data_IF_384721439148
#
_entry.id   IF_384721439148
#
_cell.length_a   1.000
_cell.length_b   1.000
_cell.length_c   1.000
_cell.angle_alpha   90.00
_cell.angle_beta   90.00
_cell.angle_gamma   90.00
#
_symmetry.space_group_name_H-M   'P 1'
#
loop_
_entity.id
_entity.type
_entity.pdbx_description
1 polymer ?
#
# COMPACT_ATOMS: atom_id res chain seq x y z
N UNK A 1 20.11 1.65 13.49
CA UNK A 1 20.71 1.10 14.21
C UNK A 1 19.66 0.63 14.76
N UNK A 2 19.46 -0.53 15.22
CA UNK A 2 18.38 -1.09 15.93
C UNK A 2 18.70 -1.82 17.34
N UNK A 3 18.10 -2.28 18.26
CA UNK A 3 18.64 -3.33 19.15
C UNK A 3 17.26 -3.81 19.73
N UNK A 4 17.59 -5.41 19.66
CA UNK A 4 16.54 -6.30 19.78
C UNK A 4 16.96 -7.57 20.76
N UNK A 5 16.26 -7.98 20.99
CA UNK A 5 15.87 -9.22 21.81
C UNK A 5 15.78 -10.41 20.89
N UNK A 6 15.72 -11.52 20.79
CA UNK A 6 15.27 -12.74 19.95
C UNK A 6 13.90 -12.36 19.50
N UNK A 7 13.11 -12.25 20.57
CA UNK A 7 11.46 -11.77 19.60
C UNK A 7 11.53 -10.43 18.87
N UNK A 8 12.68 -9.90 19.40
CA UNK A 8 12.76 -8.13 18.73
C UNK A 8 13.34 -8.39 16.97
N UNK A 9 14.77 -9.56 17.38
CA UNK A 9 14.73 -9.95 16.27
C UNK A 9 14.09 -10.82 14.85
N UNK A 10 13.07 -11.45 15.42
CA UNK A 10 12.25 -12.07 14.57
C UNK A 10 11.15 -11.27 13.92
N UNK A 11 10.30 -10.20 15.37
CA UNK A 11 9.56 -9.42 14.32
C UNK A 11 10.59 -8.25 13.16
N UNK A 12 11.26 -7.91 13.66
CA UNK A 12 12.42 -7.05 12.22
C UNK A 12 12.55 -7.86 11.61
N UNK A 13 12.66 -9.62 11.33
CA UNK A 13 12.53 -10.17 10.00
C UNK A 13 10.87 -10.16 9.34
N UNK A 14 10.09 -9.84 9.91
CA UNK A 14 8.75 -10.13 9.84
C UNK A 14 8.21 -8.58 9.35
N UNK A 15 9.12 -7.42 9.57
CA UNK A 15 8.72 -6.61 9.16
C UNK A 15 9.95 -6.10 7.82
N UNK A 16 10.99 -6.55 7.83
CA UNK A 16 11.74 -6.60 6.48
C UNK A 16 11.05 -7.11 5.37
N UNK A 17 10.46 -8.12 6.02
CA UNK A 17 9.76 -8.94 4.92
C UNK A 17 8.76 -8.64 4.16
N UNK A 18 7.89 -7.33 5.01
CA UNK A 18 7.04 -6.58 4.25
C UNK A 18 7.57 -5.57 3.53
N UNK A 19 8.44 -4.57 3.65
CA UNK A 19 8.93 -4.01 2.67
C UNK A 19 9.74 -4.77 1.57
N UNK A 20 10.35 -5.73 1.42
CA UNK A 20 11.09 -6.33 0.49
C UNK A 20 11.01 -7.20 0.34
N UNK A 21 10.79 -7.82 -0.88
CA UNK A 21 10.15 -9.73 -1.36
C UNK A 21 10.76 -10.39 -2.55
N UNK A 22 12.06 -9.85 -3.06
CA UNK A 22 12.66 -10.06 -4.13
C UNK A 22 13.91 -8.95 -3.49
N UNK A 23 15.06 -9.42 -4.86
CA UNK A 23 16.55 -8.77 -4.20
C UNK A 23 17.68 -9.48 -3.64
N UNK A 24 18.63 -9.01 -3.24
CA UNK A 24 19.65 -9.74 -2.36
C UNK A 24 19.78 -9.25 -1.34
N UNK A 25 19.89 -9.89 -0.08
CA UNK A 25 19.89 -9.13 0.87
C UNK A 25 21.41 -10.33 1.84
N UNK A 26 22.22 -9.18 2.15
CA UNK A 26 23.68 -9.35 3.07
C UNK A 26 23.43 -10.21 4.25
N UNK A 27 23.57 -11.30 5.14
CA UNK A 27 23.70 -10.93 6.62
C UNK A 27 25.01 -11.37 7.04
N UNK A 28 25.35 -10.41 7.88
CA UNK A 28 27.25 -10.65 8.07
C UNK A 28 26.24 -10.19 9.88
N UNK A 29 27.51 -11.27 10.70
CA UNK A 29 27.72 -11.10 11.82
C UNK A 29 28.57 -12.63 12.63
N UNK A 30 28.89 -12.19 13.96
CA UNK A 30 29.31 -13.34 14.58
C UNK A 30 29.11 -14.51 14.27
N UNK A 31 29.16 -16.10 14.53
CA UNK A 31 28.32 -16.96 15.08
C UNK A 31 28.09 -16.79 16.12
N UNK A 32 26.05 -17.31 15.84
CA UNK A 32 25.35 -17.44 17.25
C UNK A 32 24.72 -15.66 17.22
N UNK A 33 24.66 -15.05 16.21
CA UNK A 33 24.79 -13.29 16.54
C UNK A 33 22.98 -13.49 16.19
N UNK A 34 22.48 -14.77 15.21
CA UNK A 34 21.28 -14.42 14.85
C UNK A 34 20.75 -14.58 13.44
N UNK A 35 21.89 -14.80 12.55
CA UNK A 35 21.13 -14.76 11.22
C UNK A 35 20.38 -15.43 10.69
N UNK A 36 20.46 -16.37 11.14
CA UNK A 36 19.48 -17.09 10.60
C UNK A 36 18.16 -17.38 11.35
N UNK A 37 18.12 -16.73 12.47
CA UNK A 37 16.97 -16.31 13.40
C UNK A 37 15.93 -15.24 12.07
N UNK A 38 16.92 -14.44 12.01
CA UNK A 38 16.57 -13.33 10.98
C UNK A 38 15.63 -13.90 9.62
N UNK A 39 16.65 -14.60 9.21
CA UNK A 39 16.69 -15.27 7.87
C UNK A 39 15.41 -16.27 7.94
N UNK A 40 15.03 -17.04 9.14
CA UNK A 40 13.65 -17.89 9.19
C UNK A 40 12.51 -17.26 9.44
N UNK A 41 12.69 -15.81 10.26
CA UNK A 41 11.40 -14.58 10.14
C UNK A 41 10.65 -14.15 9.10
N UNK A 42 12.10 -13.72 8.28
CA UNK A 42 11.63 -13.26 6.74
C UNK A 42 11.03 -14.50 5.94
N UNK A 43 11.27 -15.53 5.69
CA UNK A 43 11.17 -16.83 4.79
C UNK A 43 9.53 -17.21 5.64
N UNK A 44 8.80 -17.87 6.86
CA UNK A 44 7.88 -17.38 7.38
C UNK A 44 7.08 -16.75 7.00
N UNK A 45 7.55 -15.15 7.30
CA UNK A 45 6.86 -14.44 6.85
C UNK A 45 5.99 -14.45 5.28
N UNK A 46 7.24 -14.24 4.07
CA UNK A 46 7.06 -14.69 2.65
C UNK A 46 6.05 -15.52 2.36
N UNK A 47 5.95 -17.36 3.00
CA UNK A 47 5.60 -17.76 2.85
C UNK A 47 4.38 -17.61 3.02
N UNK A 48 3.98 -17.01 4.14
CA UNK A 48 2.40 -16.90 5.41
C UNK A 48 2.61 -18.20 6.13
N UNK A 49 3.50 -19.05 6.54
CA UNK A 49 3.26 -20.02 7.48
C UNK A 49 4.41 -20.00 8.35
N UNK A 50 3.69 -19.91 9.80
CA UNK A 50 4.89 -19.34 10.69
C UNK A 50 5.48 -21.01 11.48
N UNK A 51 4.79 -22.06 10.81
CA UNK A 51 4.99 -23.39 11.58
C UNK A 51 6.13 -23.86 10.15
N UNK A 52 6.27 -23.48 8.81
CA UNK A 52 7.45 -23.95 7.90
C UNK A 52 8.72 -24.26 8.44
N UNK A 53 9.52 -25.42 8.20
CA UNK A 53 10.76 -25.23 9.04
C UNK A 53 12.11 -25.01 8.02
N UNK A 54 12.31 -24.21 8.38
CA UNK A 54 13.49 -23.61 8.02
C UNK A 54 14.52 -23.04 8.85
N UNK A 55 15.68 -24.75 8.18
CA UNK A 55 16.80 -25.08 9.16
C UNK A 55 17.98 -24.08 8.26
N UNK A 56 18.50 -23.86 9.41
CA UNK A 56 20.11 -23.65 8.71
C UNK A 56 20.77 -24.15 7.54
N UNK A 57 21.02 -23.63 6.48
CA UNK A 57 21.31 -24.28 5.28
C UNK A 57 22.73 -24.38 5.53
N UNK A 58 23.75 -24.57 6.76
CA UNK A 58 24.77 -24.33 7.01
C UNK A 58 25.42 -25.68 6.17
N UNK A 59 24.73 -27.05 6.26
CA UNK A 59 24.80 -28.21 5.39
C UNK A 59 24.90 -28.41 4.24
N UNK A 60 23.87 -27.80 3.63
CA UNK A 60 23.05 -28.34 2.38
C UNK A 60 23.39 -26.91 1.22
N UNK A 61 24.09 -26.34 2.11
CA UNK A 61 24.74 -24.61 1.42
C UNK A 61 23.62 -23.77 1.18
N UNK A 62 22.59 -24.27 0.25
CA UNK A 62 21.33 -23.38 -0.03
C UNK A 62 20.08 -24.56 0.23
N UNK A 63 18.93 -23.58 0.23
CA UNK A 63 17.72 -24.02 0.13
C UNK A 63 16.58 -23.39 -0.36
N UNK A 64 15.57 -23.40 -1.01
CA UNK A 64 15.01 -22.45 -1.83
C UNK A 64 13.16 -22.46 -1.23
N UNK A 65 12.39 -21.87 -1.14
CA UNK A 65 11.15 -21.27 -0.79
C UNK A 65 10.15 -21.11 -1.95
N UNK A 66 9.12 -20.91 -1.98
CA UNK A 66 8.36 -20.38 -2.59
C UNK A 66 7.39 -18.88 -1.65
N UNK A 67 7.71 -17.85 -2.63
CA UNK A 67 6.62 -17.18 -1.50
C UNK A 67 5.09 -17.04 -2.40
N UNK A 68 4.26 -16.47 -0.71
CA UNK A 68 2.84 -16.47 -1.40
C UNK A 68 2.45 -15.45 -2.51
N UNK A 69 1.36 -15.83 -3.03
CA UNK A 69 1.37 -14.88 -4.46
C UNK A 69 0.97 -13.85 -3.42
N UNK A 70 0.38 -13.50 -2.39
CA UNK A 70 0.54 -11.87 -1.69
C UNK A 70 1.58 -11.04 -1.61
N UNK A 71 2.77 -11.79 -1.72
CA UNK A 71 4.38 -11.44 -1.75
C UNK A 71 5.03 -11.83 -3.10
N UNK A 72 4.01 -11.40 -4.47
CA UNK A 72 4.95 -11.54 -5.23
C UNK A 72 4.58 -12.84 -6.11
N UNK A 73 4.66 -14.15 -5.25
CA UNK A 73 4.81 -15.74 -5.76
C UNK A 73 6.39 -15.63 -6.41
N UNK A 74 6.98 -15.24 -5.91
CA UNK A 74 8.53 -15.62 -6.47
C UNK A 74 9.48 -16.69 -5.30
N UNK A 75 10.72 -16.97 -5.80
CA UNK A 75 11.49 -17.46 -4.96
C UNK A 75 12.27 -16.99 -3.92
N UNK A 76 12.63 -18.18 -2.97
CA UNK A 76 13.10 -17.61 -1.73
C UNK A 76 14.48 -18.20 -1.87
N UNK A 77 15.47 -17.52 -1.98
CA UNK A 77 16.84 -18.54 -1.47
C UNK A 77 17.32 -18.21 -0.45
N UNK A 78 17.74 -19.08 0.29
CA UNK A 78 18.37 -18.83 1.51
C UNK A 78 19.91 -19.85 1.70
N UNK A 79 20.79 -19.03 1.14
CA UNK A 79 22.39 -19.31 1.51
C UNK A 79 23.00 -19.61 2.82
N UNK A 80 24.13 -19.98 3.16
CA UNK A 80 24.65 -19.95 4.54
C UNK A 80 26.41 -20.02 3.78
N UNK A 81 27.15 -19.94 3.70
CA UNK A 81 28.68 -19.61 2.51
C UNK A 81 28.99 -19.75 4.00
N UNK A 82 28.91 -20.15 4.97
CA UNK A 82 30.03 -20.26 6.20
C UNK A 82 31.19 -21.64 5.63
N UNK A 83 30.63 -22.89 5.06
CA UNK A 83 31.43 -23.91 4.86
C UNK A 83 32.19 -23.70 3.30
N UNK A 84 32.08 -23.03 2.33
CA UNK A 84 32.07 -23.11 0.96
C UNK A 84 33.98 -22.99 1.59
N UNK A 85 34.59 -23.96 0.29
CA UNK A 85 36.18 -23.74 0.25
C UNK A 85 36.43 -22.78 -0.99
N UNK A 86 36.30 -22.07 -1.47
CA UNK A 86 35.96 -21.39 -2.86
C UNK A 86 35.27 -20.26 -2.96
N UNK A 87 35.20 -18.93 -3.46
CA UNK A 87 33.81 -18.33 -3.40
C UNK A 87 33.54 -18.64 -5.21
N UNK A 88 33.76 -19.11 -5.80
CA UNK A 88 33.77 -19.58 -7.08
C UNK A 88 32.75 -20.81 -7.11
N UNK A 89 32.44 -21.74 -6.13
CA UNK A 89 31.40 -22.45 -5.69
C UNK A 89 30.06 -21.54 -5.57
N UNK A 90 29.89 -20.18 -5.61
CA UNK A 90 28.61 -19.90 -5.34
C UNK A 90 27.66 -19.60 -6.94
N UNK A 91 28.63 -19.78 -8.18
CA UNK A 91 28.25 -19.97 -9.09
C UNK A 91 27.45 -21.50 -9.57
N UNK A 92 27.82 -22.63 -8.89
CA UNK A 92 27.42 -23.60 -9.03
C UNK A 92 26.04 -23.71 -7.82
N UNK A 93 26.34 -22.83 -7.26
CA UNK A 93 25.11 -22.98 -6.19
C UNK A 93 24.03 -22.40 -7.16
N UNK A 94 24.25 -21.60 -7.79
CA UNK A 94 22.67 -20.50 -8.56
C UNK A 94 22.87 -19.07 -7.69
N UNK A 95 23.66 -18.57 -7.17
CA UNK A 95 23.77 -17.27 -6.78
C UNK A 95 24.22 -15.98 -7.14
N UNK A 96 24.94 -16.05 -8.45
CA UNK A 96 25.52 -15.58 -9.14
C UNK A 96 23.94 -15.21 -10.19
N UNK A 97 22.89 -15.64 -10.48
CA UNK A 97 22.67 -15.22 -11.64
C UNK A 97 21.00 -15.43 -11.01
N UNK A 98 20.50 -15.17 -10.08
CA UNK A 98 19.17 -15.30 -9.40
C UNK A 98 17.70 -15.10 -10.18
N UNK A 99 17.07 -15.53 -10.11
CA UNK A 99 15.23 -15.41 -10.95
C UNK A 99 15.03 -13.69 -10.48
N UNK A 100 14.72 -12.65 -11.73
CA UNK A 100 14.88 -11.63 -11.22
C UNK A 100 13.53 -10.69 -10.19
N UNK A 101 12.71 -11.87 -9.94
CA UNK A 101 11.69 -12.11 -8.90
C UNK A 101 12.34 -12.67 -7.91
N UNK A 102 13.21 -12.97 -7.91
CA UNK A 102 14.02 -14.26 -6.46
C UNK A 102 14.26 -13.21 -5.21
N UNK A 103 13.95 -13.60 -4.12
CA UNK A 103 14.43 -12.91 -2.72
C UNK A 103 15.73 -13.71 -2.41
N UNK A 104 17.14 -13.40 -2.42
CA UNK A 104 18.16 -13.91 -2.09
C UNK A 104 18.53 -13.55 -0.45
N UNK A 105 18.96 -14.69 -0.01
CA UNK A 105 19.17 -13.91 1.83
C UNK A 105 20.39 -15.09 1.53
N UNK A 106 21.75 -14.30 1.80
CA UNK A 106 23.01 -14.97 2.53
C UNK A 106 23.94 -14.59 3.42
N UNK A 107 23.94 -15.81 4.36
CA UNK A 107 24.34 -15.34 5.61
C UNK A 107 26.06 -15.86 4.97
N UNK A 108 26.97 -15.24 5.65
CA UNK A 108 29.14 -14.86 5.68
C UNK A 108 28.95 -14.83 4.39
N UNK A 109 28.06 -13.87 3.48
CA UNK A 109 28.23 -13.40 2.49
C UNK A 109 29.91 -13.34 1.83
N UNK A 110 30.92 -12.34 2.96
CA UNK A 110 32.37 -12.45 2.68
C UNK A 110 33.09 -13.84 1.91
N UNK A 111 32.51 -14.90 2.44
CA UNK A 111 33.33 -16.11 1.83
C UNK A 111 32.72 -16.48 0.22
N UNK A 112 32.12 -15.75 -0.23
CA UNK A 112 31.69 -15.54 -1.93
C UNK A 112 31.87 -14.25 -2.40
N UNK A 113 33.10 -13.27 -1.70
CA UNK A 113 33.04 -12.47 -2.37
C UNK A 113 33.79 -12.42 -3.85
N UNK A 114 33.28 -11.60 -4.39
CA UNK A 114 33.95 -11.46 -5.85
C UNK A 114 32.69 -12.27 -6.81
N UNK A 115 32.55 -13.18 -6.64
CA UNK A 115 31.39 -13.79 -7.12
C UNK A 115 29.77 -13.86 -6.61
N UNK A 116 29.06 -13.36 -5.43
CA UNK A 116 28.22 -12.87 -5.53
C UNK A 116 27.40 -11.29 -6.24
N UNK A 117 25.96 -11.53 -6.61
CA UNK A 117 25.24 -10.10 -7.00
C UNK A 117 25.48 -9.27 -5.93
N UNK A 118 25.75 -7.34 -6.10
CA UNK A 118 25.93 -6.48 -4.80
C UNK A 118 24.40 -7.12 -4.23
N UNK A 119 24.82 -6.69 -3.07
CA UNK A 119 23.54 -6.77 -1.90
C UNK A 119 22.82 -5.48 -2.47
N UNK A 120 21.18 -5.41 -2.07
CA UNK A 120 20.15 -4.74 -2.70
C UNK A 120 20.37 -3.77 -0.99
N UNK A 121 20.71 -4.85 -0.04
CA UNK A 121 20.81 -4.57 1.78
C UNK A 121 21.47 -5.25 2.41
N UNK A 122 22.46 -4.54 3.23
CA UNK A 122 23.41 -5.50 3.83
C UNK A 122 22.82 -4.87 5.09
N UNK A 123 22.88 -6.49 5.85
CA UNK A 123 22.20 -6.28 7.39
C UNK A 123 23.71 -6.83 7.89
N UNK A 124 24.17 -6.28 9.04
CA UNK A 124 25.13 -6.40 9.80
C UNK A 124 24.66 -6.65 11.89
N UNK A 125 24.57 -7.47 12.28
CA UNK A 125 24.30 -7.90 13.66
C UNK A 125 25.45 -8.36 14.48
N UNK A 126 25.94 -7.62 15.69
CA UNK A 126 26.38 -7.87 16.38
C UNK A 126 25.97 -7.91 17.97
N UNK A 127 26.70 -8.70 19.00
CA UNK A 127 25.95 -8.43 19.96
C UNK A 127 26.32 -6.90 20.59
N UNK A 128 25.48 -6.77 22.00
CA UNK A 128 25.96 -5.66 22.53
C UNK A 128 26.57 -6.04 23.83
N UNK A 129 27.50 -5.33 24.31
CA UNK A 129 28.32 -5.64 25.20
C UNK A 129 28.00 -4.56 26.52
N UNK A 130 28.16 -5.29 27.53
CA UNK A 130 27.80 -5.12 29.12
C UNK A 130 26.29 -4.71 29.96
N UNK A 131 25.68 -3.79 29.00
CA UNK A 131 24.33 -3.88 29.18
C UNK A 131 22.62 -4.19 29.77
N UNK A 132 23.09 -5.15 28.08
CA UNK A 132 21.88 -5.85 27.43
C UNK A 132 22.53 -6.75 26.91
N UNK A 133 22.60 -8.11 27.02
CA UNK A 133 23.62 -9.29 26.54
C UNK A 133 22.61 -9.93 25.32
N UNK A 134 21.63 -9.96 25.90
CA UNK A 134 20.51 -10.94 25.12
C UNK A 134 20.02 -9.87 24.13
N UNK A 135 20.17 -8.84 23.77
CA UNK A 135 20.07 -8.10 22.68
C UNK A 135 21.05 -8.32 22.09
N UNK A 136 20.78 -7.62 20.80
CA UNK A 136 21.95 -7.63 18.76
C UNK A 136 21.63 -6.05 18.95
N UNK A 137 22.63 -5.82 18.21
CA UNK A 137 22.88 -4.47 17.61
C UNK A 137 22.65 -4.69 16.26
N UNK A 138 21.73 -3.93 15.46
CA UNK A 138 21.47 -4.46 13.96
C UNK A 138 21.62 -3.37 13.12
N UNK A 139 22.45 -2.96 11.98
CA UNK A 139 22.91 -2.22 11.16
C UNK A 139 22.46 -2.45 9.46
N UNK A 140 22.08 -1.41 9.45
CA UNK A 140 21.06 -1.56 7.82
C UNK A 140 21.55 -0.92 7.01
N UNK A 141 22.00 -0.94 5.54
CA UNK A 141 22.41 -0.27 5.03
C UNK A 141 22.74 -0.90 3.20
N UNK A 142 22.56 0.14 2.12
CA UNK A 142 22.64 -0.61 0.93
C UNK A 142 22.29 0.43 0.45
N UNK A 143 21.41 0.12 -0.87
CA UNK A 143 20.36 0.79 -2.29
C UNK A 143 19.84 1.55 -0.94
N UNK A 144 19.43 3.17 -1.55
CA UNK A 144 19.03 3.71 -0.49
C UNK A 144 17.10 3.38 -0.76
N UNK A 145 16.45 3.13 -2.05
CA UNK A 145 14.97 2.58 -2.00
C UNK A 145 14.91 1.49 -1.60
N UNK A 146 16.31 0.66 -1.06
CA UNK A 146 15.51 -0.66 -0.16
C UNK A 146 15.64 -0.17 1.30
N UNK A 147 16.62 0.70 1.68
CA UNK A 147 16.83 0.88 3.00
C UNK A 147 15.29 1.70 3.57
N UNK A 148 15.14 2.86 2.75
CA UNK A 148 13.52 3.81 2.73
C UNK A 148 12.74 2.57 3.07
N UNK A 149 12.53 2.33 1.98
CA UNK A 149 10.99 0.63 2.57
C UNK A 149 11.33 -0.02 3.70
N UNK A 150 12.38 -0.28 4.08
CA UNK A 150 12.72 -1.32 5.53
C UNK A 150 12.10 -0.14 6.54
N UNK A 151 12.79 1.25 6.57
CA UNK A 151 12.62 2.79 7.16
C UNK A 151 10.84 2.66 7.36
N UNK A 152 10.18 2.69 6.10
CA UNK A 152 8.88 2.57 6.15
C UNK A 152 8.21 1.57 7.14
N UNK A 153 8.45 0.60 6.70
CA UNK A 153 7.51 -0.64 7.42
C UNK A 153 8.20 -0.72 9.06
N UNK A 154 8.80 -0.14 9.03
CA UNK A 154 9.50 0.01 10.82
C UNK A 154 9.00 0.87 11.48
N UNK A 155 8.42 2.24 10.31
CA UNK A 155 7.83 3.09 11.01
C UNK A 155 6.30 2.73 11.20
N UNK A 156 5.81 1.97 10.46
CA UNK A 156 4.90 1.25 11.13
C UNK A 156 4.65 0.67 11.58
N UNK A 157 5.68 -0.29 12.21
CA UNK A 157 5.16 -0.90 12.86
C UNK A 157 5.28 -0.33 14.64
N UNK A 158 6.47 0.37 14.34
CA UNK A 158 6.23 1.81 15.45
C UNK A 158 4.84 2.29 15.64
N UNK A 159 3.90 2.99 14.75
CA UNK A 159 2.93 3.45 15.09
C UNK A 159 1.82 2.15 15.46
N UNK A 160 1.67 1.08 14.57
CA UNK A 160 0.48 -0.24 15.29
C UNK A 160 1.12 -0.61 16.68
N UNK A 161 2.11 -0.77 17.00
CA UNK A 161 2.99 -0.73 18.49
C UNK A 161 2.31 0.40 19.57
N UNK A 162 2.54 1.14 18.99
CA UNK A 162 2.13 2.81 19.98
C UNK A 162 0.51 3.16 19.75
N UNK A 163 -0.49 3.06 19.06
CA UNK A 163 -1.77 3.17 18.61
C UNK A 163 -3.02 2.00 18.90
N UNK A 164 -2.38 1.07 18.45
CA UNK A 164 -3.77 -0.37 18.86
C UNK A 164 -2.90 -1.15 19.85
N UNK A 165 -1.91 -2.02 19.33
CA UNK A 165 -1.18 -3.63 19.91
C UNK A 165 0.07 -3.90 19.14
N UNK A 166 0.93 -4.37 20.61
CA UNK A 166 1.87 -4.60 19.96
C UNK A 166 2.51 -6.25 19.43
N UNK A 167 3.40 -6.24 18.83
CA UNK A 167 3.69 -7.67 17.65
C UNK A 167 2.64 -8.25 17.37
N UNK A 168 1.32 -7.31 16.63
CA UNK A 168 0.48 -7.39 15.35
C UNK A 168 1.21 -8.04 13.90
N UNK A 169 0.43 -9.29 13.78
CA UNK A 169 0.83 -9.86 12.33
C UNK A 169 0.05 -9.16 11.05
N UNK A 170 1.38 -8.93 10.44
CA UNK A 170 0.84 -7.84 9.32
C UNK A 170 1.14 -9.29 7.51
N UNK A 171 0.20 -8.68 6.80
CA UNK A 171 0.26 -9.40 5.60
C UNK A 171 -0.15 -8.16 4.20
N UNK A 172 0.30 -8.10 3.12
CA UNK A 172 0.04 -7.17 1.98
C UNK A 172 -1.47 -7.37 1.48
N UNK A 173 -2.24 -6.45 1.63
CA UNK A 173 -3.71 -6.62 0.57
C UNK A 173 -3.14 -6.50 -0.68
N UNK A 174 -3.72 -6.93 -1.85
CA UNK A 174 -3.55 -6.76 -3.26
C UNK A 174 -3.67 -5.87 -3.25
N UNK A 175 -3.19 -4.63 -3.91
CA UNK A 175 -3.37 -3.21 -4.01
C UNK A 175 -4.07 -2.73 -5.26
N UNK A 176 -4.37 -1.55 -5.63
CA UNK A 176 -4.75 -1.51 -7.01
C UNK A 176 -4.09 -0.23 -8.01
N UNK A 177 -3.53 0.65 -8.74
CA UNK A 177 -3.19 0.86 -9.48
C UNK A 177 -2.56 2.21 -8.62
N UNK A 178 -2.80 2.47 -7.61
CA UNK A 178 -2.29 3.79 -6.74
C UNK A 178 -1.56 3.62 -6.06
N UNK A 179 -0.50 4.82 -5.39
CA UNK A 179 0.59 4.61 -4.44
C UNK A 179 0.17 4.04 -3.28
N UNK A 180 -1.06 4.25 -3.15
CA UNK A 180 -1.57 3.62 -1.60
C UNK A 180 -1.66 1.78 -1.45
N UNK A 181 -1.18 1.90 -0.31
CA UNK A 181 -0.74 0.65 -0.21
C UNK A 181 -1.96 0.09 1.12
N UNK A 182 -1.96 -1.51 0.84
CA UNK A 182 -3.00 -1.60 2.12
C UNK A 182 -2.29 -3.08 2.58
N UNK A 183 -2.35 -3.33 3.81
CA UNK A 183 -2.18 -4.41 4.80
C UNK A 183 -3.19 -4.89 5.37
N UNK A 184 -3.14 -6.34 5.05
CA UNK A 184 -4.36 -6.68 6.65
C UNK A 184 -3.75 -6.70 8.11
N UNK A 185 -3.65 -6.48 8.95
CA UNK A 185 -3.22 -6.45 10.43
C UNK A 185 -4.18 -7.74 11.72
N UNK A 186 -3.56 -8.40 12.01
CA UNK A 186 -4.14 -9.37 12.52
C UNK A 186 -3.87 -9.32 14.21
N UNK A 187 -4.50 -9.35 14.92
CA UNK A 187 -4.15 -9.41 16.48
C UNK A 187 -5.23 -9.99 16.84
N UNK A 188 -5.44 -11.38 17.94
CA UNK A 188 -6.39 -11.62 18.66
C UNK A 188 -7.72 -12.52 18.05
N UNK A 189 -7.25 -12.67 16.48
CA UNK A 189 -8.39 -13.18 15.66
C UNK A 189 -9.05 -12.16 15.04
N UNK A 190 -9.07 -11.07 15.87
CA UNK A 190 -9.10 -9.92 14.99
C UNK A 190 -8.50 -9.15 13.69
N UNK A 191 -9.04 -8.88 12.53
CA UNK A 191 -8.23 -8.44 11.25
C UNK A 191 -8.89 -6.70 11.23
N UNK A 192 -7.95 -5.84 10.72
CA UNK A 192 -7.85 -4.68 10.42
C UNK A 192 -7.29 -4.77 9.32
N UNK A 193 -7.54 -3.12 8.65
CA UNK A 193 -6.73 -2.88 7.44
C UNK A 193 -5.90 -1.76 7.67
N UNK A 194 -4.48 -1.56 7.33
CA UNK A 194 -3.80 -0.80 7.44
C UNK A 194 -3.32 -0.05 6.28
N UNK A 195 -4.00 1.23 5.89
CA UNK A 195 -3.65 2.28 5.02
C UNK A 195 -2.40 2.82 5.25
N UNK A 196 -1.18 2.59 3.98
CA UNK A 196 0.02 3.41 4.27
C UNK A 196 -0.14 4.34 2.75
N UNK A 197 -0.41 5.52 2.70
CA UNK A 197 -0.91 6.47 1.86
C UNK A 197 0.02 8.05 2.96
N UNK A 198 1.90 7.70 2.08
CA UNK A 198 3.00 8.18 2.82
C UNK A 198 2.17 9.88 0.86
N UNK A 199 2.63 10.89 1.57
CA UNK A 199 2.30 12.32 0.88
C UNK A 199 2.48 11.86 0.05
N UNK A 200 2.12 12.41 -1.41
CA UNK A 200 2.54 12.05 -2.46
C UNK A 200 3.42 13.40 -3.16
N UNK A 201 4.84 13.40 -3.82
CA UNK A 201 5.14 14.70 -4.54
C UNK A 201 4.50 15.20 -5.19
N UNK A 202 3.97 16.15 -5.52
CA UNK A 202 3.72 16.54 -6.62
C UNK A 202 4.22 16.06 -8.22
N UNK A 203 3.40 15.98 -9.04
CA UNK A 203 3.54 15.95 -10.60
C UNK A 203 4.48 16.93 -11.24
N UNK A 204 4.89 16.32 -12.32
CA UNK A 204 5.39 17.84 -13.39
C UNK A 204 3.96 18.61 -13.49
N UNK A 205 4.23 19.92 -13.62
CA UNK A 205 3.11 20.73 -13.79
C UNK A 205 2.84 20.59 -15.18
N UNK A 206 1.80 20.47 -15.55
CA UNK A 206 0.94 20.61 -16.96
C UNK A 206 0.00 21.50 -17.25
N UNK A 207 -0.25 22.31 -16.80
CA UNK A 207 -0.69 23.43 -17.15
C UNK A 207 -0.82 24.88 -15.93
N UNK A 208 -0.85 25.64 -16.44
CA UNK A 208 -0.70 26.90 -15.49
C UNK A 208 0.35 26.98 -14.33
N UNK A 209 1.51 25.88 -13.75
CA UNK A 209 2.46 25.88 -12.95
C UNK A 209 1.61 24.87 -12.46
N UNK A 210 0.52 24.27 -12.12
CA UNK A 210 0.03 23.02 -11.80
C UNK A 210 -0.27 21.27 -11.90
N UNK A 211 0.17 20.16 -10.95
CA UNK A 211 0.45 19.09 -11.64
C UNK A 211 -1.27 18.41 -11.56
N UNK A 212 -1.42 17.73 -12.75
CA UNK A 212 -2.98 16.88 -12.82
C UNK A 212 -3.19 16.87 -11.06
N UNK A 213 -2.76 16.48 -10.27
CA UNK A 213 -3.18 15.86 -8.96
C UNK A 213 -3.83 17.20 -8.47
N UNK A 214 -3.66 18.26 -8.59
CA UNK A 214 -4.18 19.57 -8.13
C UNK A 214 -4.61 20.62 -8.77
N UNK A 215 -5.09 20.25 -10.26
CA UNK A 215 -6.16 20.53 -11.35
C UNK A 215 -7.16 19.49 -11.12
N UNK A 216 -7.29 18.47 -10.93
CA UNK A 216 -8.20 17.41 -10.71
C UNK A 216 -8.86 17.00 -9.44
N UNK A 217 -8.43 17.94 -8.52
CA UNK A 217 -8.22 17.57 -6.77
C UNK A 217 -8.36 16.52 -6.34
N UNK A 218 -7.43 15.29 -6.59
CA UNK A 218 -7.01 14.37 -6.23
C UNK A 218 -6.06 14.83 -4.65
N UNK A 219 -6.79 13.63 -3.62
CA UNK A 219 -5.98 13.48 -2.67
C UNK A 219 -4.59 13.42 -2.42
N UNK A 220 -3.74 14.24 -1.89
CA UNK A 220 -2.06 14.09 -1.96
C UNK A 220 -1.68 13.30 -0.51
N UNK A 221 -2.75 13.34 0.66
CA UNK A 221 -2.47 12.79 1.71
C UNK A 221 -3.81 12.35 2.60
N UNK A 222 -3.59 11.59 3.51
CA UNK A 222 -4.75 11.05 4.66
C UNK A 222 -5.59 11.92 4.98
N UNK A 223 -5.23 12.76 5.08
CA UNK A 223 -6.51 14.06 5.68
C UNK A 223 -7.62 14.27 4.71
N UNK A 224 -7.85 14.07 3.59
CA UNK A 224 -8.55 13.78 2.58
C UNK A 224 -9.35 12.64 3.12
N UNK A 225 -9.04 11.33 3.36
CA UNK A 225 -9.75 10.52 3.57
C UNK A 225 -10.45 10.26 4.94
N UNK A 226 -9.77 11.16 5.87
CA UNK A 226 -10.03 10.75 7.32
C UNK A 226 -11.50 12.19 6.81
N UNK A 227 -11.05 13.89 6.20
CA UNK A 227 -12.07 14.52 6.79
C UNK A 227 -13.36 14.35 5.82
N UNK A 228 -13.06 13.51 4.57
CA UNK A 228 -14.19 12.55 3.96
C UNK A 228 -15.04 11.61 4.47
N UNK A 229 -14.49 10.84 4.94
CA UNK A 229 -14.91 9.80 6.16
C UNK A 229 -15.91 10.30 7.07
N UNK A 230 -15.45 11.12 7.83
CA UNK A 230 -15.97 11.52 8.75
C UNK A 230 -17.16 12.53 8.46
N UNK A 231 -17.22 13.36 7.51
CA UNK A 231 -18.57 13.52 6.42
C UNK A 231 -19.61 12.66 5.88
N UNK A 232 -19.34 11.47 5.78
CA UNK A 232 -20.21 10.72 4.91
C UNK A 232 -20.80 9.90 6.11
N UNK A 233 -19.96 9.76 7.22
CA UNK A 233 -20.31 9.07 8.52
C UNK A 233 -21.54 9.83 8.82
N UNK A 234 -21.61 10.79 8.99
CA UNK A 234 -22.19 12.00 9.65
C UNK A 234 -22.98 12.13 8.93
N UNK A 235 -23.58 12.19 7.52
CA UNK A 235 -24.50 11.49 6.58
C UNK A 235 -25.09 10.08 6.99
N UNK A 236 -24.52 9.54 7.92
CA UNK A 236 -25.37 7.99 7.87
C UNK A 236 -25.03 7.23 7.01
N UNK A 237 -23.78 7.30 6.45
CA UNK A 237 -23.10 6.55 5.17
C UNK A 237 -22.08 5.35 5.85
N UNK A 238 -22.09 4.05 5.90
CA UNK A 238 -21.04 3.02 6.17
C UNK A 238 -20.03 3.26 5.22
N UNK A 239 -19.04 3.92 6.18
CA UNK A 239 -17.67 4.15 5.93
C UNK A 239 -16.83 3.31 6.62
N UNK A 240 -15.19 2.73 6.32
CA UNK A 240 -15.02 1.99 7.54
C UNK A 240 -14.58 2.69 8.73
N UNK A 241 -14.66 2.62 10.01
CA UNK A 241 -14.01 3.18 11.51
C UNK A 241 -13.02 3.42 11.56
N UNK A 242 -12.29 4.57 11.55
CA UNK A 242 -10.93 5.23 11.91
C UNK A 242 -10.78 4.90 13.32
N UNK A 243 -9.79 3.34 13.61
CA UNK A 243 -9.02 3.36 14.89
C UNK A 243 -8.08 4.14 15.12
N UNK A 244 -7.23 4.57 14.30
CA UNK A 244 -5.95 5.70 14.54
C UNK A 244 -5.66 6.44 13.20
N UNK A 245 -4.93 7.32 13.73
CA UNK A 245 -4.68 7.93 12.06
C UNK A 245 -3.17 8.80 13.01
N UNK A 246 -2.42 8.80 11.86
CA UNK A 246 -0.85 9.44 11.74
C UNK A 246 -1.14 10.14 10.30
N UNK A 247 -1.39 11.59 10.43
CA UNK A 247 -1.96 12.17 9.80
C UNK A 247 -0.56 13.24 8.84
N UNK A 248 0.58 12.96 9.50
CA UNK A 248 1.70 12.99 9.12
C UNK A 248 2.40 12.12 8.33
N UNK A 249 2.92 10.92 8.61
CA UNK A 249 3.22 9.83 8.35
C UNK A 249 2.25 9.06 6.82
N UNK A 250 0.86 9.22 7.07
CA UNK A 250 0.23 8.97 5.97
C UNK A 250 -0.07 7.69 6.59
N UNK A 251 -0.40 7.18 7.69
CA UNK A 251 -1.25 6.01 8.08
C UNK A 251 -2.37 5.84 8.92
N UNK A 252 -3.35 5.38 8.10
CA UNK A 252 -4.49 5.19 9.42
C UNK A 252 -4.80 3.53 9.25
N UNK A 253 -5.39 2.89 10.41
CA UNK A 253 -5.87 1.82 11.09
C UNK A 253 -7.27 2.08 10.52
N UNK A 254 -7.91 1.04 10.07
CA UNK A 254 -9.14 1.04 9.71
C UNK A 254 -9.41 -0.47 9.77
N UNK A 255 -11.21 -0.68 9.76
CA UNK A 255 -12.17 -1.54 10.11
C UNK A 255 -11.62 -2.47 8.98
N UNK A 256 -11.69 -3.41 9.12
CA UNK A 256 -11.83 -4.03 7.84
C UNK A 256 -13.30 -4.18 7.67
N UNK A 257 -14.32 -4.05 6.48
CA UNK A 257 -15.32 -4.30 6.02
C UNK A 257 -15.67 -5.61 5.20
N UNK A 258 -14.69 -6.59 5.10
CA UNK A 258 -14.77 -7.92 4.36
C UNK A 258 -14.31 -7.28 3.38
N UNK A 259 -14.88 -8.53 2.04
CA UNK A 259 -14.82 -8.62 0.77
C UNK A 259 -16.28 -9.00 0.07
N UNK A 260 -16.89 -8.79 0.21
CA UNK A 260 -18.48 -9.01 -0.09
C UNK A 260 -18.62 -8.02 -1.23
N UNK A 261 -18.81 -8.55 -2.74
CA UNK A 261 -19.05 -7.86 -4.13
C UNK A 261 -20.41 -7.17 -3.85
N UNK A 262 -20.47 -6.27 -5.00
CA UNK A 262 -21.92 -6.15 -5.58
C UNK A 262 -22.03 -6.74 -6.82
N UNK A 263 -21.43 -7.29 -7.31
CA UNK A 263 -21.59 -8.47 -8.73
C UNK A 263 -20.48 -9.95 -8.03
N UNK A 264 -21.55 -10.72 -9.15
CA UNK A 264 -21.28 -12.33 -8.92
C UNK A 264 -19.76 -12.79 -9.73
N UNK A 265 -19.49 -14.33 -9.59
CA UNK A 265 -18.61 -14.48 -10.06
C UNK A 265 -18.65 -14.08 -11.83
N UNK A 266 -19.42 -14.44 -12.24
CA UNK A 266 -19.82 -13.84 -13.67
C UNK A 266 -19.69 -12.20 -13.80
N UNK A 267 -19.25 -11.60 -13.00
CA UNK A 267 -19.36 -10.20 -13.20
C UNK A 267 -20.77 -9.52 -13.19
N UNK A 268 -21.62 -10.30 -13.20
CA UNK A 268 -23.22 -9.69 -13.19
C UNK A 268 -23.45 -9.15 -12.07
N UNK A 269 -24.10 -7.72 -12.13
CA UNK A 269 -24.32 -6.60 -10.89
C UNK A 269 -25.74 -7.81 -10.14
N UNK A 270 -25.43 -8.14 -8.48
CA UNK A 270 -26.55 -8.95 -7.98
C UNK A 270 -27.58 -8.01 -7.61
N UNK A 271 -28.96 -8.12 -8.10
CA UNK A 271 -29.90 -6.66 -8.68
C UNK A 271 -30.15 -6.64 -7.03
N UNK A 272 -29.93 -7.24 -6.06
CA UNK A 272 -30.59 -6.94 -4.84
C UNK A 272 -29.68 -5.67 -3.90
N UNK A 273 -28.49 -6.41 -4.34
CA UNK A 273 -26.88 -5.81 -3.67
C UNK A 273 -27.11 -4.14 -4.33
N UNK A 274 -27.03 -3.79 -5.89
CA UNK A 274 -27.09 -2.70 -6.35
C UNK A 274 -28.22 -1.90 -6.67
N UNK A 275 -29.68 -2.69 -6.01
CA UNK A 275 -30.31 -1.67 -5.65
C UNK A 275 -29.75 -1.15 -4.56
N UNK A 276 -29.62 -1.66 -3.39
CA UNK A 276 -29.37 -1.32 -2.13
C UNK A 276 -28.19 -0.37 -2.22
N UNK A 277 -26.89 -0.40 -3.26
CA UNK A 277 -26.37 0.83 -3.36
C UNK A 277 -27.17 2.25 -3.96
N UNK A 278 -27.79 1.76 -4.78
CA UNK A 278 -28.71 2.88 -5.75
C UNK A 278 -29.34 3.55 -4.32
N UNK A 279 -30.02 3.08 -3.64
CA UNK A 279 -30.77 3.38 -2.73
C UNK A 279 -30.13 4.43 -1.96
N UNK A 280 -28.88 3.72 -0.69
CA UNK A 280 -28.44 4.26 -0.36
C UNK A 280 -28.05 5.81 -0.89
N UNK A 281 -27.35 5.99 -2.23
CA UNK A 281 -26.99 7.34 -3.07
C UNK A 281 -28.20 8.24 -3.01
N UNK A 282 -28.92 7.69 -3.42
CA UNK A 282 -30.84 8.47 -3.47
C UNK A 282 -31.39 9.06 -2.20
N UNK A 283 -30.55 8.15 -0.82
CA UNK A 283 -31.17 8.59 0.17
C UNK A 283 -30.05 9.54 1.35
N UNK A 284 -29.02 9.34 0.52
CA UNK A 284 -27.97 10.30 0.91
C UNK A 284 -28.03 12.04 0.13
N UNK A 285 -28.45 11.93 -1.12
CA UNK A 285 -28.30 13.17 -1.73
C UNK A 285 -29.89 13.83 -1.88
N UNK A 286 -30.57 13.18 -0.48
CA UNK A 286 -31.69 14.04 -0.13
C UNK A 286 -31.49 15.22 0.65
N UNK A 287 -30.57 15.03 1.31
CA UNK A 287 -30.04 15.81 2.29
C UNK A 287 -28.66 16.77 2.41
N UNK A 288 -28.69 18.08 2.40
CA UNK A 288 -27.50 18.91 2.34
C UNK A 288 -26.72 17.83 3.37
N UNK A 289 -25.29 17.95 2.92
CA UNK A 289 -23.96 17.98 3.38
C UNK A 289 -23.51 18.67 4.31
N UNK A 290 -22.44 18.78 5.20
CA UNK A 290 -21.50 19.42 5.51
C UNK A 290 -20.31 19.18 4.65
N UNK A 291 -19.65 20.34 4.58
CA UNK A 291 -18.49 20.44 3.13
C UNK A 291 -17.40 20.46 3.71
N UNK A 292 -16.92 20.07 5.25
CA UNK A 292 -16.15 20.63 5.41
C UNK A 292 -15.69 20.01 7.36
N UNK A 293 -14.79 19.49 7.71
CA UNK A 293 -14.44 18.39 8.92
C UNK A 293 -13.25 19.31 9.69
N UNK A 294 -13.80 19.01 10.84
CA UNK A 294 -12.38 19.82 12.00
C UNK A 294 -11.42 18.21 11.95
N UNK A 295 -10.18 17.74 11.67
CA UNK A 295 -9.03 17.01 11.83
C UNK A 295 -8.78 16.81 13.53
N UNK A 296 -8.36 15.80 13.49
CA UNK A 296 -8.04 15.23 15.06
C UNK A 296 -6.11 17.03 15.38
N UNK A 297 -5.53 17.07 14.16
CA UNK A 297 -4.70 17.84 14.31
C UNK A 297 -4.71 19.21 14.48
N UNK A 298 -6.28 19.64 14.25
CA UNK A 298 -6.98 21.00 14.50
C UNK A 298 -7.02 21.59 13.01
N UNK A 299 -6.69 21.07 11.87
CA UNK A 299 -6.84 21.46 10.62
C UNK A 299 -8.37 21.34 10.08
N UNK A 300 -8.29 21.89 8.88
CA UNK A 300 -10.02 21.76 8.33
C UNK A 300 -9.69 21.29 7.15
N UNK A 301 -10.44 19.83 7.38
CA UNK A 301 -10.69 19.61 5.56
C UNK A 301 -11.83 20.02 4.77
N UNK A 302 -11.91 20.34 3.55
CA UNK A 302 -12.84 21.35 2.96
C UNK A 302 -12.67 20.52 1.90
N UNK A 303 -13.94 19.91 1.58
CA UNK A 303 -14.45 19.01 0.14
C UNK A 303 -14.24 20.06 -0.96
N UNK A 304 -13.03 20.00 -1.99
CA UNK A 304 -13.41 20.63 -3.13
C UNK A 304 -14.06 20.96 -4.35
N UNK A 305 -14.37 22.31 -4.92
CA UNK A 305 -15.45 21.98 -5.50
C UNK A 305 -15.10 21.68 -7.27
N UNK A 306 -15.80 20.68 -7.99
CA UNK A 306 -15.65 20.13 -9.17
C UNK A 306 -15.29 21.04 -10.42
N UNK A 307 -14.98 21.53 -10.63
CA UNK A 307 -14.55 23.23 -10.70
C UNK A 307 -14.46 22.88 -12.41
N UNK A 308 -14.42 23.86 -13.33
CA UNK A 308 -14.30 23.80 -14.67
C UNK A 308 -12.75 22.91 -14.71
N UNK A 309 -11.45 23.38 -14.30
CA UNK A 309 -10.61 22.71 -14.18
C UNK A 309 -10.58 21.09 -14.03
N UNK A 310 -11.29 20.41 -12.93
CA UNK A 310 -10.76 19.65 -13.11
C UNK A 310 -11.90 18.85 -14.07
N UNK A 311 -12.99 19.42 -14.20
CA UNK A 311 -13.89 18.73 -15.33
C UNK A 311 -13.29 18.80 -16.67
N UNK A 312 -12.49 19.47 -17.03
CA UNK A 312 -11.80 20.00 -18.12
C UNK A 312 -10.75 19.01 -18.25
N UNK A 313 -10.00 18.49 -17.23
CA UNK A 313 -8.71 17.98 -17.24
C UNK A 313 -8.71 16.23 -17.57
N UNK A 314 -10.10 15.97 -16.54
CA UNK A 314 -10.92 14.39 -17.05
C UNK A 314 -11.07 13.86 -18.45
N UNK A 315 -12.53 14.98 -18.93
CA UNK A 315 -12.06 15.10 -20.39
C UNK A 315 -11.23 15.05 -21.38
N UNK A 316 -10.35 15.83 -20.91
CA UNK A 316 -9.58 15.67 -21.98
C UNK A 316 -8.59 14.67 -22.02
N UNK A 317 -8.12 13.80 -21.46
CA UNK A 317 -7.92 12.00 -21.42
C UNK A 317 -8.27 11.68 -22.20
N UNK A 318 -9.46 11.55 -22.78
CA UNK A 318 -9.91 11.38 -24.22
C UNK A 318 -8.76 11.75 -25.30
N UNK A 319 -8.14 12.89 -25.37
CA UNK A 319 -7.69 13.44 -26.11
C UNK A 319 -6.10 13.14 -26.32
N UNK A 320 -5.70 13.17 -24.69
CA UNK A 320 -4.48 12.89 -24.69
C UNK A 320 -3.80 11.65 -24.14
N UNK A 321 -4.51 11.07 -24.39
CA UNK A 321 -4.50 8.99 -23.18
C UNK A 321 -5.18 8.28 -24.43
N UNK A 322 -5.93 8.56 -24.96
CA UNK A 322 -7.22 7.62 -25.66
C UNK A 322 -6.66 7.30 -27.64
N UNK A 323 -7.21 8.12 -27.31
CA UNK A 323 -6.71 9.22 -29.25
C UNK A 323 -5.30 8.77 -29.78
N UNK A 324 -4.23 9.22 -29.09
CA UNK A 324 -2.62 8.52 -29.30
C UNK A 324 -2.79 7.02 -29.64
N UNK A 325 -3.39 6.70 -28.32
CA UNK A 325 -3.36 4.99 -28.16
C UNK A 325 -3.81 3.97 -29.35
N UNK A 326 -5.22 4.68 -29.81
CA UNK A 326 -5.92 3.88 -30.96
C UNK A 326 -5.83 4.59 -32.54
N UNK A 327 -5.59 5.76 -32.29
CA UNK A 327 -5.08 6.26 -33.64
C UNK A 327 -3.72 6.43 -34.33
N UNK A 328 -2.82 6.26 -33.46
CA UNK A 328 -1.44 6.02 -33.26
C UNK A 328 -1.03 7.80 -33.74
N UNK A 329 -1.62 8.63 -33.09
CA UNK A 329 -1.29 9.91 -33.60
C UNK A 329 -2.15 10.77 -32.74
N UNK A 330 -1.46 11.89 -31.87
CA UNK A 330 -2.19 12.87 -30.76
C UNK A 330 -3.61 13.78 -31.66
N UNK A 331 -4.50 14.58 -30.80
CA UNK A 331 -5.43 15.24 -31.49
C UNK A 331 -4.45 16.52 -32.48
N UNK A 332 -4.91 16.50 -33.33
CA UNK A 332 -4.22 18.22 -34.40
C UNK A 332 -4.78 19.20 -33.11
N UNK A 333 -4.49 19.85 -33.93
CA UNK A 333 -4.81 21.46 -33.10
C UNK A 333 -6.04 21.69 -33.03
N UNK A 334 -6.80 21.62 -34.71
CA UNK A 334 -8.11 22.05 -34.48
C UNK A 334 -9.23 20.98 -33.64
N UNK A 335 -8.82 20.21 -34.06
CA UNK A 335 -9.55 18.89 -33.08
C UNK A 335 -9.58 19.17 -31.52
N UNK A 336 -8.56 19.73 -31.54
CA UNK A 336 -8.53 19.97 -29.87
C UNK A 336 -9.05 21.32 -29.74
N UNK A 337 -8.93 22.07 -30.16
CA UNK A 337 -10.24 23.50 -29.94
C UNK A 337 -11.35 22.79 -29.93
N UNK A 338 -11.75 22.28 -31.14
CA UNK A 338 -13.30 22.28 -31.37
C UNK A 338 -13.79 21.23 -30.43
N UNK A 339 -13.00 20.36 -29.46
CA UNK A 339 -13.05 19.52 -28.53
C UNK A 339 -13.21 19.99 -27.31
N UNK A 340 -12.30 21.48 -27.02
CA UNK A 340 -12.27 22.42 -25.65
C UNK A 340 -13.23 22.75 -26.00
N UNK A 341 -13.95 23.70 -27.02
CA UNK A 341 -15.06 24.51 -27.33
C UNK A 341 -16.52 23.86 -27.10
N UNK A 342 -16.32 23.06 -27.58
CA UNK A 342 -17.67 21.63 -27.28
C UNK A 342 -17.60 21.54 -25.65
N UNK A 343 -16.90 21.39 -25.35
CA UNK A 343 -16.95 20.88 -23.77
C UNK A 343 -17.03 22.12 -22.92
N UNK A 344 -16.39 22.94 -22.88
CA UNK A 344 -16.41 24.13 -22.19
C UNK A 344 -18.46 24.56 -22.46
N UNK A 345 -18.97 24.32 -23.79
CA UNK A 345 -20.33 25.03 -23.75
C UNK A 345 -21.16 23.67 -23.09
N UNK A 346 -20.75 22.38 -22.96
CA UNK A 346 -21.40 22.05 -22.79
C UNK A 346 -21.50 22.00 -20.75
N UNK A 347 -20.37 22.16 -20.07
CA UNK A 347 -19.84 22.14 -18.79
C UNK A 347 -20.45 23.81 -18.38
N UNK A 348 -20.95 24.79 -19.08
CA UNK A 348 -21.68 25.91 -18.66
C UNK A 348 -22.92 25.53 -18.48
N UNK A 349 -23.68 24.28 -19.01
CA UNK A 349 -25.19 23.93 -18.86
C UNK A 349 -25.35 23.39 -17.51
N UNK A 350 -23.85 23.07 -17.25
CA UNK A 350 -23.83 23.01 -15.49
C UNK A 350 -23.85 23.92 -14.16
N UNK A 351 -23.66 24.56 -14.75
CA UNK A 351 -23.27 25.96 -13.70
C UNK A 351 -24.72 26.00 -12.72
N UNK A 352 -26.27 26.34 -13.21
CA UNK A 352 -26.91 26.30 -12.36
C UNK A 352 -27.32 24.92 -11.95
N UNK A 353 -26.93 23.57 -11.98
CA UNK A 353 -27.83 22.36 -11.57
C UNK A 353 -27.01 22.40 -10.07
N UNK A 354 -28.07 21.34 -9.34
CA UNK A 354 -28.06 21.31 -8.49
C UNK A 354 -26.43 20.36 -7.91
N UNK A 355 -26.19 20.68 -6.80
CA UNK A 355 -24.56 20.84 -6.07
C UNK A 355 -24.85 19.80 -5.50
N UNK A 356 -23.96 18.83 -4.95
CA UNK A 356 -23.95 17.72 -3.98
C UNK A 356 -22.97 17.25 -3.90
N UNK A 357 -22.04 16.36 -2.96
CA UNK A 357 -21.22 15.79 -2.89
C UNK A 357 -20.95 14.28 -4.13
N UNK A 358 -19.93 14.41 -4.55
CA UNK A 358 -19.66 13.73 -5.46
C UNK A 358 -18.87 12.60 -5.11
N UNK A 359 -18.57 11.41 -5.13
CA UNK A 359 -17.73 10.40 -4.59
C UNK A 359 -16.84 9.97 -5.88
N UNK A 360 -16.99 10.65 -7.33
CA UNK A 360 -16.63 9.87 -8.29
C UNK A 360 -16.75 8.61 -8.68
N UNK A 361 -16.13 7.75 -7.62
CA UNK A 361 -15.92 6.36 -7.57
C UNK A 361 -16.63 4.95 -7.18
N UNK A 362 -18.41 5.58 -7.45
CA UNK A 362 -19.11 5.05 -6.68
C UNK A 362 -19.38 3.76 -7.33
N UNK A 363 -18.75 2.79 -7.64
CA UNK A 363 -18.90 1.59 -8.29
C UNK A 363 -18.48 0.56 -7.59
N UNK A 364 -18.55 -0.78 -8.12
CA UNK A 364 -17.91 -2.28 -7.47
C UNK A 364 -16.25 -2.30 -8.31
N UNK A 365 -15.69 -1.99 -7.98
CA UNK A 365 -15.70 -3.05 -6.65
C UNK A 365 -15.25 -2.31 -5.27
N UNK A 366 -15.49 -0.44 -5.25
CA UNK A 366 -15.14 0.08 -3.96
C UNK A 366 -16.68 0.87 -2.86
N UNK A 367 -17.67 -0.41 -3.59
CA UNK A 367 -18.67 -0.89 -2.67
C UNK A 367 -18.84 -2.28 -2.15
N UNK A 368 -18.72 -2.49 -0.84
CA UNK A 368 -18.10 -3.35 0.44
C UNK A 368 -19.60 -3.85 0.66
N UNK A 369 -20.20 -5.25 0.12
CA UNK A 369 -21.43 -5.79 0.70
C UNK A 369 -21.15 -6.08 2.09
N UNK A 370 -21.59 -5.82 3.21
CA UNK A 370 -21.60 -5.73 4.77
C UNK A 370 -22.92 -6.90 4.76
N UNK A 371 -22.68 -8.61 4.68
CA UNK A 371 -23.84 -8.74 4.81
C UNK A 371 -24.14 -9.27 5.73
N UNK A 372 -23.29 -8.96 7.37
CA UNK A 372 -23.98 -9.13 8.82
C UNK A 372 -24.36 -7.86 9.57
N UNK A 373 -24.25 -6.46 8.63
CA UNK A 373 -25.07 -5.48 8.95
C UNK A 373 -26.42 -5.14 8.44
N UNK A 374 -27.29 -4.33 8.65
CA UNK A 374 -28.61 -4.34 8.41
C UNK A 374 -29.25 -2.84 7.53
N UNK A 375 -30.01 -3.13 6.87
CA UNK A 375 -30.59 -1.46 5.96
C UNK A 375 -29.11 -0.88 5.19
N UNK A 376 -29.19 0.61 5.22
CA UNK A 376 -28.26 1.21 4.43
C UNK A 376 -26.81 0.52 5.14
N UNK A 377 -26.54 0.09 6.02
CA UNK A 377 -24.83 0.15 6.59
C UNK A 377 -24.50 -1.37 6.08
N UNK A 378 -25.43 -2.32 5.25
CA UNK A 378 -25.05 -3.45 4.10
C UNK A 378 -24.13 -2.67 3.61
N UNK A 379 -23.81 -1.49 2.84
CA UNK A 379 -23.30 -1.13 1.81
C UNK A 379 -22.14 0.06 2.19
N UNK A 380 -20.84 -0.78 2.46
CA UNK A 380 -19.70 -0.17 2.88
C UNK A 380 -19.64 0.90 1.33
N UNK A 381 -18.65 1.72 2.05
CA UNK A 381 -17.85 2.49 1.04
C UNK A 381 -16.47 2.63 1.37
N UNK A 382 -15.77 2.65 0.31
CA UNK A 382 -14.43 2.71 0.09
C UNK A 382 -13.91 3.94 -1.16
N UNK A 383 -12.74 3.69 -1.36
CA UNK A 383 -12.60 5.01 -2.30
C UNK A 383 -12.78 6.17 -2.44
N UNK A 384 -13.37 7.01 -1.30
CA UNK A 384 -14.07 8.35 -1.74
C UNK A 384 -13.06 9.15 -1.47
N UNK A 385 -12.10 9.59 -0.87
CA UNK A 385 -11.25 10.36 -0.77
C UNK A 385 -10.91 11.65 -1.42
N UNK A 386 -11.27 11.26 -3.01
CA UNK A 386 -11.00 12.33 -3.82
C UNK A 386 -12.27 12.95 -4.09
N UNK A 387 -13.33 12.71 -3.51
CA UNK A 387 -14.89 13.55 -3.67
C UNK A 387 -15.03 15.02 -3.90
N UNK A 388 -15.71 15.45 -4.37
CA UNK A 388 -15.79 16.76 -4.54
C UNK A 388 -17.31 17.44 -4.74
N UNK A 389 -17.27 18.78 -4.47
CA UNK A 389 -19.33 19.58 -4.35
C UNK A 389 -18.88 19.69 -5.91
N UNK A 390 -20.18 18.91 -6.53
CA UNK A 390 -20.32 19.02 -7.98
C UNK A 390 -21.67 18.92 -8.31
N UNK A 391 -21.88 18.83 -9.62
CA UNK A 391 -23.46 17.95 -10.21
C UNK A 391 -23.89 16.72 -9.51
N UNK A 392 -25.00 16.91 -9.20
CA UNK A 392 -25.72 16.23 -7.91
C UNK A 392 -25.76 14.49 -9.14
N UNK A 393 -25.97 14.55 -10.57
CA UNK A 393 -26.21 13.61 -11.30
C UNK A 393 -25.35 12.59 -12.20
#
# INVERSE_FOLDING_TARGET
MASASEDGTRQLGRDIAMALSRGVIHLKGDLGSGKSVLARAMIRQLCEDDALEVPSPTFSLVQSYAAAARHGGGEIVHADLYRIGDPSECGELGLASPEPDALVIVEWPENGAGELMPADVEIAIAEQTEDRPECRSIEISGKEEAVAAIARSLAIRTFLDTRWEKGVRRSKLQGDASTRSYETVTAGGEARILMNAPRQADGPAIRDGKPYSQIAHLAEDVSAFAGVAAILEEAGLAVPRLYACDLTDGLILLENLGSGLIIDENRVPIRARYLSSAGVLAAFHQNPVVTEHWLENGAIHRVPSYDRGALMIEAELLLDWYLPRFRGQPATPSERDDFLVIWNALIDLLENSEKRLCMRDFHSPNIIWCAERQDTDRVGLIDFQDAVIGPSA
#
